data_IF_405362490023
#
_entry.id   IF_405362490023
#
_cell.length_a   1.000
_cell.length_b   1.000
_cell.length_c   1.000
_cell.angle_alpha   90.00
_cell.angle_beta   90.00
_cell.angle_gamma   90.00
#
_symmetry.space_group_name_H-M   'P 1'
#
loop_
_entity.id
_entity.type
_entity.pdbx_description
1 polymer ?
#
# COMPACT_ATOMS: atom_id res chain seq x y z
N UNK A 1 -34.55 3.66 29.69
CA UNK A 1 -33.08 4.01 28.61
C UNK A 1 -32.32 5.04 28.74
N UNK A 2 -31.26 5.48 29.53
CA UNK A 2 -30.52 6.44 29.24
C UNK A 2 -30.23 6.61 27.87
N UNK A 3 -30.49 7.77 27.16
CA UNK A 3 -29.92 8.03 25.60
C UNK A 3 -28.37 7.50 25.72
N UNK A 4 -27.74 6.73 25.00
CA UNK A 4 -26.60 6.12 24.99
C UNK A 4 -25.51 7.20 24.49
N UNK A 5 -24.44 7.46 25.41
CA UNK A 5 -23.99 9.30 25.42
C UNK A 5 -23.23 9.22 24.00
N UNK A 6 -23.33 10.15 23.43
CA UNK A 6 -22.24 10.65 22.04
C UNK A 6 -21.06 10.22 22.83
N UNK A 7 -19.78 9.89 22.13
CA UNK A 7 -19.04 9.69 22.64
C UNK A 7 -17.85 10.36 21.50
N UNK A 8 -16.47 10.86 21.63
CA UNK A 8 -15.75 12.06 20.92
C UNK A 8 -14.27 11.32 20.41
N UNK A 9 -13.79 11.46 20.04
CA UNK A 9 -11.90 11.38 19.99
C UNK A 9 -11.56 12.72 19.26
N UNK A 10 -10.57 12.77 19.71
CA UNK A 10 -9.83 14.27 18.98
C UNK A 10 -8.89 13.84 17.95
N UNK A 11 -9.06 14.35 17.29
CA UNK A 11 -8.23 13.93 15.79
C UNK A 11 -6.99 14.92 15.48
N UNK A 12 -5.79 14.40 15.46
CA UNK A 12 -4.73 15.54 15.47
C UNK A 12 -4.20 14.50 13.96
N UNK A 13 -3.53 16.00 13.41
CA UNK A 13 -2.67 16.17 11.88
C UNK A 13 -1.71 16.67 11.98
N UNK A 14 -0.35 15.91 11.80
CA UNK A 14 1.07 16.15 12.02
C UNK A 14 0.99 16.81 13.75
N UNK A 15 0.53 16.38 14.64
CA UNK A 15 0.41 16.49 16.07
C UNK A 15 0.01 18.05 16.03
N UNK A 16 -0.71 18.81 15.01
CA UNK A 16 -2.08 19.48 15.74
C UNK A 16 -3.21 19.01 15.57
N UNK A 17 -4.14 19.82 16.62
CA UNK A 17 -5.43 19.38 16.81
C UNK A 17 -6.01 19.99 15.59
N UNK A 18 -6.86 18.52 14.58
CA UNK A 18 -7.79 18.92 13.57
C UNK A 18 -9.02 19.23 13.64
N UNK A 19 -9.35 18.33 14.83
CA UNK A 19 -10.99 18.33 14.70
C UNK A 19 -11.25 17.14 15.52
N UNK A 20 -12.97 16.50 15.67
CA UNK A 20 -13.35 15.53 16.74
C UNK A 20 -13.85 14.95 15.70
N UNK A 21 -13.62 13.47 15.87
CA UNK A 21 -14.76 12.09 15.56
C UNK A 21 -15.36 12.67 16.34
N UNK A 22 -16.48 12.29 16.40
CA UNK A 22 -17.99 11.63 16.89
C UNK A 22 -18.65 10.78 16.45
N UNK A 23 -18.86 10.37 17.39
CA UNK A 23 -19.91 8.77 17.36
C UNK A 23 -21.10 9.19 18.13
N UNK A 24 -22.21 9.13 17.56
CA UNK A 24 -23.64 9.35 18.09
C UNK A 24 -24.17 8.27 18.45
N UNK A 25 -25.29 8.08 19.48
CA UNK A 25 -25.93 7.35 20.33
C UNK A 25 -26.50 5.86 19.05
N UNK A 26 -26.48 5.87 17.81
CA UNK A 26 -26.78 5.14 16.64
C UNK A 26 -26.18 5.08 16.10
N UNK A 27 -24.45 5.19 16.46
CA UNK A 27 -23.38 4.77 15.84
C UNK A 27 -22.69 5.07 14.75
N UNK A 28 -23.45 6.30 14.24
CA UNK A 28 -23.48 7.39 12.77
C UNK A 28 -22.29 8.32 13.03
N UNK A 29 -21.24 8.33 12.44
CA UNK A 29 -19.77 8.68 12.41
C UNK A 29 -19.90 10.10 11.83
N UNK A 30 -19.51 11.17 12.62
CA UNK A 30 -18.98 12.74 12.17
C UNK A 30 -17.78 13.47 12.36
N UNK A 31 -17.42 13.73 11.18
CA UNK A 31 -16.21 14.59 11.35
C UNK A 31 -16.46 16.17 11.60
N UNK A 32 -15.82 16.81 12.69
CA UNK A 32 -15.29 18.38 12.58
C UNK A 32 -14.48 18.48 12.84
N UNK A 33 -13.98 20.02 11.82
CA UNK A 33 -13.23 20.41 12.04
C UNK A 33 -12.71 21.77 13.19
N UNK A 34 -11.95 21.50 13.70
CA UNK A 34 -11.40 22.68 14.84
C UNK A 34 -11.57 23.81 14.15
N UNK A 35 -12.31 25.13 14.39
CA UNK A 35 -12.22 26.29 13.50
C UNK A 35 -10.97 26.98 13.36
N UNK A 36 -9.79 26.90 14.12
CA UNK A 36 -8.34 27.39 14.16
C UNK A 36 -7.77 26.22 13.30
N UNK A 37 -8.30 25.30 13.31
CA UNK A 37 -7.01 24.77 11.83
C UNK A 37 -6.80 25.03 10.79
N UNK A 38 -5.78 25.34 10.74
CA UNK A 38 -4.94 25.44 9.70
C UNK A 38 -3.63 24.58 9.05
N UNK A 39 -3.65 23.48 8.82
CA UNK A 39 -3.39 22.45 8.53
C UNK A 39 -3.58 21.89 7.49
N UNK A 40 -2.96 20.74 6.79
CA UNK A 40 -3.46 19.89 5.80
C UNK A 40 -4.75 19.15 6.34
N UNK A 41 -5.92 19.10 4.32
CA UNK A 41 -6.95 18.61 4.64
C UNK A 41 -6.53 16.59 5.11
N UNK A 42 -7.74 16.37 5.95
CA UNK A 42 -8.16 14.90 6.30
C UNK A 42 -8.01 14.12 5.02
N UNK A 43 -8.65 14.74 3.83
CA UNK A 43 -8.63 13.87 2.73
C UNK A 43 -9.03 14.82 2.02
N UNK A 44 -8.52 14.54 0.17
CA UNK A 44 -9.03 15.40 -0.93
C UNK A 44 -10.74 15.34 -0.60
N UNK A 45 -11.33 14.24 -0.03
CA UNK A 45 -12.99 14.37 0.08
C UNK A 45 -13.22 14.69 1.32
N UNK A 46 -12.45 15.17 2.67
CA UNK A 46 -12.73 15.90 3.47
C UNK A 46 -11.91 17.04 3.65
N UNK A 47 -12.02 17.85 2.56
CA UNK A 47 -11.42 19.28 3.10
C UNK A 47 -11.51 20.00 4.17
N UNK A 48 -10.12 20.92 4.98
CA UNK A 48 -10.48 22.48 5.40
C UNK A 48 -11.75 22.94 5.23
N UNK A 49 -12.85 22.71 6.45
CA UNK A 49 -14.05 23.66 6.57
C UNK A 49 -14.63 23.76 7.30
N UNK A 50 -15.90 24.58 7.87
CA UNK A 50 -16.71 24.60 8.84
C UNK A 50 -18.00 23.97 8.43
N UNK A 51 -17.89 23.41 7.54
CA UNK A 51 -18.93 22.12 7.78
C UNK A 51 -19.06 20.85 8.49
N UNK A 52 -19.40 20.46 8.83
CA UNK A 52 -19.67 19.01 9.57
C UNK A 52 -19.41 17.98 8.22
N UNK A 53 -18.70 16.76 8.35
CA UNK A 53 -18.39 15.43 7.60
C UNK A 53 -19.41 14.40 8.05
N UNK A 54 -20.52 13.87 7.45
CA UNK A 54 -20.97 12.76 8.35
C UNK A 54 -21.23 11.44 6.93
N UNK A 55 -21.51 10.19 8.11
CA UNK A 55 -21.99 9.01 6.95
C UNK A 55 -20.65 8.74 6.74
N UNK A 56 -20.93 7.92 5.27
CA UNK A 56 -20.28 6.82 4.52
C UNK A 56 -18.81 7.59 4.70
N UNK A 57 -18.60 8.71 4.06
CA UNK A 57 -17.51 9.27 3.73
C UNK A 57 -16.68 9.11 4.66
N UNK A 58 -16.90 9.44 6.20
CA UNK A 58 -16.24 9.42 7.25
C UNK A 58 -15.75 8.21 7.70
N UNK A 59 -17.06 7.09 7.77
CA UNK A 59 -17.02 5.85 8.05
C UNK A 59 -15.89 5.09 7.14
N UNK A 60 -16.18 5.64 5.60
CA UNK A 60 -14.84 4.81 5.04
C UNK A 60 -13.18 5.42 5.26
N UNK A 61 -13.24 6.63 5.01
CA UNK A 61 -12.04 7.00 5.66
C UNK A 61 -11.21 6.65 6.29
N UNK A 62 -12.01 6.38 8.08
CA UNK A 62 -12.02 6.00 9.35
C UNK A 62 -11.25 4.38 9.30
N UNK A 63 -11.89 3.51 8.78
CA UNK A 63 -12.21 2.25 8.25
C UNK A 63 -10.89 1.47 7.69
N UNK A 64 -10.75 2.51 6.54
CA UNK A 64 -9.63 2.02 6.20
C UNK A 64 -7.92 2.66 6.56
N UNK A 65 -8.20 3.27 7.84
CA UNK A 65 -6.65 3.17 8.67
C UNK A 65 -6.43 1.75 9.54
N UNK A 66 -7.50 0.92 9.65
CA UNK A 66 -7.60 -0.15 10.07
C UNK A 66 -7.34 -1.47 9.46
N UNK A 67 -6.43 -2.34 9.49
CA UNK A 67 -6.37 -3.54 9.39
C UNK A 67 -7.85 -4.63 8.20
N UNK A 68 -7.47 -4.38 7.00
CA UNK A 68 -8.36 -5.31 6.38
C UNK A 68 -9.16 -6.86 6.84
N UNK A 69 -7.81 -7.40 7.45
CA UNK A 69 -8.82 -8.91 8.14
C UNK A 69 -9.03 -8.84 9.50
N UNK A 70 -10.40 -9.39 9.07
CA UNK A 70 -11.14 -8.98 10.20
C UNK A 70 -10.76 -9.55 11.39
N UNK A 71 -9.96 -10.81 11.39
CA UNK A 71 -9.26 -11.78 12.31
C UNK A 71 -8.83 -10.86 12.81
N UNK A 72 -7.24 -10.25 12.41
CA UNK A 72 -6.67 -9.47 12.87
C UNK A 72 -6.94 -8.16 13.69
N UNK A 73 -8.37 -7.44 13.28
CA UNK A 73 -9.70 -6.85 13.77
C UNK A 73 -10.02 -7.48 15.34
N UNK A 74 -10.49 -8.70 15.30
CA UNK A 74 -11.10 -9.88 16.31
C UNK A 74 -9.97 -9.96 17.64
N UNK A 75 -8.86 -10.21 17.38
CA UNK A 75 -7.31 -9.85 18.11
C UNK A 75 -7.06 -9.03 18.50
N UNK A 76 -7.26 -7.77 18.09
CA UNK A 76 -6.53 -6.05 18.42
C UNK A 76 -7.67 -5.78 19.28
N UNK A 77 -8.83 -6.29 19.27
CA UNK A 77 -10.70 -6.05 20.21
C UNK A 77 -10.60 -7.20 21.28
N UNK A 78 -9.42 -8.31 21.08
CA UNK A 78 -9.74 -8.98 22.38
C UNK A 78 -8.63 -8.68 23.52
N UNK A 79 -7.22 -8.20 22.85
CA UNK A 79 -6.37 -7.51 23.49
C UNK A 79 -6.43 -6.29 23.98
N UNK A 80 -7.31 -5.28 23.66
CA UNK A 80 -7.70 -4.19 24.40
C UNK A 80 -8.83 -4.24 24.82
N UNK A 81 -9.39 -5.69 25.25
CA UNK A 81 -11.03 -5.95 25.91
C UNK A 81 -11.97 -4.61 25.28
N UNK A 82 -12.05 -4.54 23.79
CA UNK A 82 -12.62 -3.45 22.87
C UNK A 82 -13.46 -4.49 22.05
N UNK A 83 -14.42 -3.30 21.46
CA UNK A 83 -15.53 -4.22 20.12
C UNK A 83 -14.58 -3.93 18.67
N UNK A 84 -14.70 -4.90 17.68
CA UNK A 84 -14.26 -4.87 16.25
C UNK A 84 -14.70 -3.38 15.52
N UNK A 85 -15.39 -2.54 16.09
CA UNK A 85 -15.77 -1.36 15.64
C UNK A 85 -14.57 -0.24 15.20
N UNK A 86 -15.00 0.79 13.99
CA UNK A 86 -13.97 1.63 13.93
C UNK A 86 -13.53 2.63 15.05
N UNK A 87 -14.59 3.23 15.77
CA UNK A 87 -14.57 4.13 16.85
C UNK A 87 -13.99 3.16 18.19
N UNK A 88 -14.68 2.38 18.31
CA UNK A 88 -13.28 1.58 19.74
C UNK A 88 -11.86 1.21 19.10
N UNK A 89 -11.85 0.43 18.14
CA UNK A 89 -10.83 0.25 17.47
C UNK A 89 -9.46 1.73 17.34
N UNK A 90 -9.89 2.38 17.14
CA UNK A 90 -9.23 3.78 17.10
C UNK A 90 -8.67 4.41 18.62
N UNK A 91 -9.92 4.31 19.35
CA UNK A 91 -9.59 4.65 20.37
C UNK A 91 -8.68 4.00 21.03
N UNK A 92 -8.26 3.04 20.74
CA UNK A 92 -7.07 2.04 21.52
C UNK A 92 -5.59 1.97 20.70
N UNK A 93 -6.02 2.13 19.58
CA UNK A 93 -4.96 2.21 18.61
C UNK A 93 -4.34 3.32 17.52
N UNK A 94 -5.21 4.35 18.09
CA UNK A 94 -4.81 5.86 17.31
C UNK A 94 -3.42 6.47 16.87
N UNK A 95 -2.31 5.91 17.90
CA UNK A 95 -1.38 6.68 18.58
C UNK A 95 -0.39 6.97 16.68
N UNK A 96 -0.17 5.74 16.44
CA UNK A 96 0.80 5.54 15.18
C UNK A 96 -0.14 5.35 14.09
N UNK A 97 -0.64 5.54 13.37
CA UNK A 97 -1.42 5.13 12.17
C UNK A 97 -0.68 5.34 10.98
N UNK A 98 -1.36 5.09 9.49
CA UNK A 98 -0.67 5.41 8.43
C UNK A 98 -1.02 7.31 8.29
N UNK A 99 -0.12 7.77 7.93
CA UNK A 99 -0.36 9.30 7.58
C UNK A 99 0.25 9.88 8.78
N UNK A 100 -0.16 10.82 8.94
CA UNK A 100 0.05 11.93 10.44
C UNK A 100 -0.96 12.08 11.29
N UNK A 101 -1.81 10.97 11.20
CA UNK A 101 -3.15 11.18 11.93
C UNK A 101 -2.83 10.46 13.04
N UNK A 102 -3.50 10.69 14.31
CA UNK A 102 -3.52 10.63 15.31
C UNK A 102 -4.75 10.52 16.10
N UNK A 103 -5.37 9.68 17.16
CA UNK A 103 -6.66 9.68 17.55
C UNK A 103 -6.57 9.59 19.13
N UNK A 104 -6.94 10.31 19.99
CA UNK A 104 -7.03 10.22 21.02
C UNK A 104 -8.16 9.96 21.92
N UNK A 105 -8.60 9.81 23.54
CA UNK A 105 -9.49 10.23 24.09
C UNK A 105 -9.68 12.21 24.45
N UNK A 106 -10.98 12.77 24.26
CA UNK A 106 -10.25 14.09 24.51
C UNK A 106 -10.14 14.58 25.87
N UNK A 107 -9.93 14.03 26.97
CA UNK A 107 -9.35 13.66 28.18
C UNK A 107 -7.75 13.53 28.41
N UNK A 108 -7.54 13.18 27.50
CA UNK A 108 -6.03 12.25 27.36
C UNK A 108 -5.00 13.70 26.59
N UNK A 109 -4.04 13.42 27.28
CA UNK A 109 -3.08 14.82 26.74
C UNK A 109 -2.51 14.42 25.72
N UNK A 110 -2.61 15.47 24.50
CA UNK A 110 -2.30 14.84 22.93
C UNK A 110 -0.97 15.10 23.00
N UNK A 111 -0.61 13.98 21.76
CA UNK A 111 0.36 13.41 21.83
C UNK A 111 1.77 14.18 21.20
N UNK A 112 1.60 15.29 21.31
CA UNK A 112 2.53 16.70 20.99
C UNK A 112 3.13 17.19 22.48
N UNK A 113 2.12 16.80 23.40
CA UNK A 113 2.31 17.11 24.94
C UNK A 113 3.32 16.01 25.42
N UNK A 114 2.93 14.44 25.35
CA UNK A 114 3.57 13.49 25.92
C UNK A 114 4.97 13.08 25.44
N UNK A 115 5.64 12.55 26.09
CA UNK A 115 7.13 12.16 26.34
C UNK A 115 6.93 10.68 25.47
N UNK A 116 7.81 11.00 24.30
CA UNK A 116 7.79 9.91 23.13
C UNK A 116 9.06 8.99 23.73
N UNK A 117 9.09 7.56 23.68
CA UNK A 117 9.96 6.58 24.32
C UNK A 117 10.55 5.64 23.27
N UNK A 118 11.60 5.14 23.02
CA UNK A 118 12.12 3.99 22.16
C UNK A 118 12.79 3.01 23.26
N UNK A 119 12.19 1.52 23.08
CA UNK A 119 12.94 1.08 23.66
C UNK A 119 13.54 -0.37 22.56
N UNK A 120 14.53 -0.14 23.20
CA UNK A 120 15.79 -1.20 22.14
C UNK A 120 15.17 -2.38 22.37
N UNK A 121 15.22 -3.26 20.98
CA UNK A 121 14.68 -4.77 20.98
C UNK A 121 16.09 -5.49 20.49
N UNK A 122 16.00 -6.79 20.51
CA UNK A 122 17.01 -7.48 20.06
C UNK A 122 16.30 -8.56 19.10
N UNK A 123 17.15 -9.10 17.99
CA UNK A 123 16.73 -9.83 16.78
C UNK A 123 15.71 -10.61 17.32
N UNK A 124 16.44 -11.85 18.42
CA UNK A 124 15.69 -12.71 19.19
C UNK A 124 14.14 -12.28 19.56
N UNK A 125 14.12 -10.85 19.93
CA UNK A 125 12.56 -10.21 20.12
C UNK A 125 11.82 -10.33 19.03
N UNK A 126 12.21 -9.22 17.89
CA UNK A 126 12.19 -9.26 16.50
C UNK A 126 11.29 -10.67 15.72
N UNK A 127 12.56 -11.33 15.62
CA UNK A 127 12.30 -13.03 14.78
C UNK A 127 11.24 -13.63 16.14
N UNK A 128 11.09 -13.50 17.51
CA UNK A 128 9.75 -14.33 17.87
C UNK A 128 8.36 -13.41 18.06
N UNK A 129 8.55 -12.53 17.22
CA UNK A 129 7.63 -12.02 17.22
C UNK A 129 6.40 -12.27 15.64
N UNK A 130 7.84 -12.44 14.23
CA UNK A 130 7.67 -12.40 13.03
C UNK A 130 7.13 -14.14 12.96
N UNK A 131 7.83 -14.55 13.94
CA UNK A 131 7.45 -16.37 13.75
C UNK A 131 6.36 -16.25 13.99
N UNK A 132 5.73 -15.78 15.39
CA UNK A 132 4.25 -15.71 15.54
C UNK A 132 3.30 -15.03 14.33
N UNK A 133 3.55 -14.32 14.35
CA UNK A 133 2.37 -12.87 12.80
C UNK A 133 2.80 -14.13 11.61
N UNK A 134 3.80 -14.60 11.24
CA UNK A 134 3.79 -15.65 9.89
C UNK A 134 2.63 -16.97 10.56
N UNK A 135 2.84 -17.67 11.68
CA UNK A 135 2.01 -18.88 12.05
C UNK A 135 0.81 -18.77 11.75
N UNK A 136 0.20 -17.24 12.37
CA UNK A 136 -1.32 -16.73 12.11
C UNK A 136 -1.85 -16.87 11.16
N UNK A 137 -0.58 -16.23 10.44
CA UNK A 137 -1.20 -15.83 8.75
C UNK A 137 -1.15 -17.20 7.69
N UNK A 138 -0.21 -17.68 8.49
CA UNK A 138 -0.56 -19.66 7.21
C UNK A 138 -1.85 -20.08 8.16
N UNK A 139 -2.19 -20.02 9.54
CA UNK A 139 -3.33 -20.88 9.99
C UNK A 139 -4.67 -20.10 9.77
N UNK A 140 -4.71 -18.93 9.45
CA UNK A 140 -5.90 -18.04 8.65
C UNK A 140 -5.76 -18.55 6.83
N UNK A 141 -4.85 -18.41 6.26
CA UNK A 141 -4.92 -19.05 5.00
C UNK A 141 -5.19 -20.31 4.91
N UNK A 142 -4.56 -20.90 5.71
CA UNK A 142 -5.22 -22.25 5.88
C UNK A 142 -6.74 -22.76 5.77
N UNK A 143 -7.49 -21.70 6.25
CA UNK A 143 -8.78 -21.43 6.68
C UNK A 143 -10.05 -20.96 5.52
N UNK A 144 -8.63 -20.26 4.47
CA UNK A 144 -9.66 -19.03 3.76
C UNK A 144 -10.16 -20.02 2.40
N UNK A 145 -8.75 -21.29 2.14
CA UNK A 145 -8.79 -22.04 1.06
C UNK A 145 -10.46 -22.91 0.14
N UNK A 146 -11.70 -22.51 1.28
CA UNK A 146 -13.26 -23.15 1.19
C UNK A 146 -13.39 -22.27 0.56
N UNK A 147 -13.34 -20.49 -0.22
CA UNK A 147 -14.30 -19.51 -0.68
C UNK A 147 -13.46 -19.69 -2.12
N UNK A 148 -14.11 -19.97 -3.01
CA UNK A 148 -13.97 -19.97 -4.79
C UNK A 148 -13.38 -18.53 -5.01
N UNK A 149 -12.87 -18.50 -6.38
CA UNK A 149 -11.77 -17.39 -7.16
C UNK A 149 -10.95 -16.23 -6.26
N UNK A 150 -9.92 -17.16 -6.20
CA UNK A 150 -8.64 -16.27 -5.27
C UNK A 150 -8.25 -15.00 -5.80
N UNK A 151 -8.68 -14.02 -5.69
CA UNK A 151 -7.82 -12.65 -5.95
C UNK A 151 -6.63 -12.69 -4.81
N UNK A 152 -5.17 -12.64 -5.41
CA UNK A 152 -4.25 -12.89 -4.76
C UNK A 152 -4.03 -10.88 -4.27
N UNK A 153 -4.68 -11.06 -3.10
CA UNK A 153 -4.45 -10.05 -2.11
C UNK A 153 -3.51 -9.96 -1.20
N UNK A 154 -2.04 -9.18 -1.16
CA UNK A 154 -1.12 -8.82 -0.84
C UNK A 154 -1.22 -7.79 0.48
N UNK A 155 -1.39 -6.24 -0.16
CA UNK A 155 -1.15 -5.37 0.58
C UNK A 155 -2.01 -4.97 1.58
N UNK A 156 -2.71 -5.70 2.36
CA UNK A 156 -3.56 -5.76 3.49
C UNK A 156 -4.14 -6.51 4.08
N UNK A 157 -3.85 -7.51 3.88
CA UNK A 157 -3.85 -9.01 4.94
C UNK A 157 -2.73 -9.07 5.41
N UNK A 158 -1.64 -9.25 5.31
CA UNK A 158 -0.29 -9.38 5.96
C UNK A 158 0.00 -8.83 7.01
N UNK A 159 -0.08 -9.62 8.30
CA UNK A 159 0.63 -9.00 9.41
C UNK A 159 1.68 -8.36 9.37
N UNK A 160 2.17 -6.98 9.76
CA UNK A 160 3.41 -6.38 10.21
C UNK A 160 3.79 -5.80 11.49
N UNK A 161 4.79 -5.57 11.42
CA UNK A 161 5.31 -4.73 12.94
C UNK A 161 6.13 -3.40 12.17
N UNK A 162 5.37 -2.52 13.23
CA UNK A 162 5.76 -1.14 13.00
C UNK A 162 6.71 -0.51 14.27
N UNK A 163 7.98 -0.45 13.57
CA UNK A 163 9.04 -0.15 14.54
C UNK A 163 10.14 1.10 13.97
N UNK A 164 11.03 1.36 15.04
CA UNK A 164 11.58 2.58 14.82
C UNK A 164 12.83 2.24 14.51
N UNK A 165 13.92 2.05 13.39
CA UNK A 165 15.25 2.10 12.99
C UNK A 165 16.08 3.11 13.08
N UNK A 166 17.18 3.50 13.83
CA UNK A 166 18.05 3.94 13.76
C UNK A 166 19.42 4.08 14.64
N UNK A 167 20.53 3.85 13.77
CA UNK A 167 21.56 3.84 13.43
C UNK A 167 22.17 2.15 13.94
N UNK A 168 21.15 1.54 12.77
CA UNK A 168 21.51 0.23 12.46
C UNK A 168 20.54 -0.43 13.62
N UNK A 169 20.32 0.06 14.62
CA UNK A 169 19.62 -0.46 15.83
C UNK A 169 18.03 -0.61 15.88
N UNK A 170 16.75 -1.50 16.31
CA UNK A 170 16.03 -1.32 15.96
C UNK A 170 15.03 -1.23 17.54
N UNK A 171 13.82 -0.25 17.37
CA UNK A 171 13.42 -0.22 18.62
C UNK A 171 11.54 -0.38 18.47
N UNK A 172 11.25 -0.81 19.59
CA UNK A 172 9.07 -0.19 20.14
C UNK A 172 9.58 0.98 20.36
N UNK A 173 8.74 1.76 19.73
CA UNK A 173 7.57 2.90 19.94
C UNK A 173 6.63 2.97 21.18
N UNK A 174 6.67 4.13 21.98
CA UNK A 174 6.22 3.64 23.48
C UNK A 174 5.69 5.41 23.54
N UNK A 175 4.71 6.17 23.98
CA UNK A 175 4.18 7.25 24.33
C UNK A 175 3.37 7.28 23.02
N UNK A 176 4.07 8.88 22.40
CA UNK A 176 4.27 9.58 21.11
C UNK A 176 5.28 9.30 20.08
N UNK A 177 6.17 8.44 20.32
CA UNK A 177 7.42 7.67 19.61
C UNK A 177 6.48 7.37 18.55
N UNK A 178 7.59 7.40 17.47
CA UNK A 178 6.95 7.43 16.44
C UNK A 178 7.80 6.67 15.03
N UNK A 179 7.56 5.30 14.65
CA UNK A 179 7.96 4.40 13.97
C UNK A 179 8.52 5.03 12.61
N UNK A 180 9.17 4.71 11.89
CA UNK A 180 9.65 4.97 10.34
C UNK A 180 10.08 3.55 9.40
N UNK A 181 9.96 2.57 10.08
CA UNK A 181 9.83 1.45 9.55
C UNK A 181 9.20 0.09 9.62
N UNK A 182 8.36 -0.17 8.34
CA UNK A 182 7.45 -1.25 8.90
C UNK A 182 8.20 -2.56 8.45
N UNK A 183 8.15 -3.74 8.93
CA UNK A 183 8.61 -4.54 9.05
C UNK A 183 7.52 -6.20 8.52
N UNK A 184 7.60 -6.67 7.35
CA UNK A 184 6.57 -8.01 7.57
C UNK A 184 7.30 -9.01 7.48
N UNK A 185 6.96 -9.93 8.09
CA UNK A 185 7.80 -11.37 7.87
C UNK A 185 7.41 -11.44 6.42
N UNK A 186 8.78 -12.24 6.20
CA UNK A 186 8.85 -14.13 5.11
C UNK A 186 7.51 -14.56 5.50
N UNK A 187 6.38 -14.71 4.60
CA UNK A 187 5.69 -15.50 4.84
C UNK A 187 5.79 -16.93 4.91
N UNK A 188 5.30 -16.94 6.37
CA UNK A 188 5.53 -19.14 6.66
C UNK A 188 4.75 -19.58 5.39
N UNK A 189 4.83 -20.57 4.66
CA UNK A 189 4.01 -21.35 4.06
C UNK A 189 3.70 -20.74 2.39
N UNK A 190 4.09 -19.61 1.83
CA UNK A 190 4.45 -18.86 0.93
C UNK A 190 6.37 -18.85 0.20
N UNK A 191 6.44 -19.84 0.00
CA UNK A 191 7.85 -19.62 -0.18
C UNK A 191 8.71 -18.35 -1.15
N UNK A 192 9.23 -17.35 -0.11
CA UNK A 192 9.91 -16.71 -0.88
C UNK A 192 9.10 -15.05 -1.20
N UNK A 193 7.84 -15.00 -0.85
CA UNK A 193 6.80 -13.59 -1.72
C UNK A 193 7.51 -12.59 -1.06
N UNK A 194 8.33 -12.47 0.60
CA UNK A 194 8.74 -11.13 0.68
C UNK A 194 9.90 -10.91 -0.36
N UNK A 195 10.31 -11.96 -0.51
CA UNK A 195 11.80 -11.65 -1.34
C UNK A 195 11.13 -10.95 -3.25
N UNK A 196 9.98 -11.83 -3.95
CA UNK A 196 9.20 -11.40 -4.55
C UNK A 196 8.84 -9.83 -4.69
N UNK A 197 8.36 -9.10 -3.84
CA UNK A 197 8.44 -7.76 -2.97
C UNK A 197 9.30 -7.18 -2.74
N UNK A 198 10.39 -7.37 -2.31
CA UNK A 198 11.78 -6.85 -2.76
C UNK A 198 12.53 -7.02 -4.00
N UNK A 199 12.40 -7.51 -4.83
CA UNK A 199 13.16 -7.82 -5.63
C UNK A 199 12.14 -7.05 -6.85
N UNK A 200 10.65 -6.71 -6.56
CA UNK A 200 9.87 -5.72 -7.71
C UNK A 200 9.97 -4.46 -7.43
N UNK A 201 10.54 -4.48 -5.58
CA UNK A 201 10.24 -2.85 -5.50
C UNK A 201 11.46 -2.65 -5.60
N UNK A 202 12.73 -3.03 -5.60
CA UNK A 202 14.47 -2.86 -6.18
C UNK A 202 14.06 -2.95 -7.34
N UNK A 203 14.01 -3.28 -8.48
CA UNK A 203 13.35 -3.30 -9.71
C UNK A 203 12.99 -2.28 -10.28
N UNK A 204 11.55 -1.63 -9.67
CA UNK A 204 10.91 -0.25 -9.88
C UNK A 204 11.76 0.91 -9.84
N UNK A 205 12.22 0.65 -8.78
CA UNK A 205 13.28 1.94 -8.20
C UNK A 205 15.07 1.70 -9.38
N UNK A 206 15.38 0.60 -9.90
CA UNK A 206 16.13 0.91 -10.94
C UNK A 206 15.69 1.20 -11.96
N UNK A 207 14.55 1.40 -12.46
CA UNK A 207 13.84 1.75 -13.25
C UNK A 207 13.57 2.86 -13.43
N UNK A 208 13.86 3.73 -12.32
CA UNK A 208 13.78 5.25 -11.84
C UNK A 208 12.83 5.55 -11.69
N UNK A 209 11.87 4.61 -11.34
CA UNK A 209 10.54 5.18 -10.23
C UNK A 209 10.40 5.32 -8.83
N UNK A 210 9.85 6.66 -8.60
CA UNK A 210 9.55 6.82 -6.86
C UNK A 210 8.96 5.60 -5.87
N UNK A 211 10.35 5.35 -5.20
CA UNK A 211 9.70 3.94 -4.51
C UNK A 211 9.84 4.30 -3.21
N UNK A 212 9.37 3.55 -2.01
CA UNK A 212 9.63 2.94 -0.59
C UNK A 212 10.76 2.44 -0.38
N UNK A 213 12.18 3.04 0.05
CA UNK A 213 13.58 2.10 0.27
C UNK A 213 13.00 0.97 1.00
N UNK A 214 13.49 -0.07 -0.11
CA UNK A 214 12.97 -1.65 1.07
C UNK A 214 14.61 -2.16 1.45
N UNK A 215 14.56 -2.89 2.45
CA UNK A 215 16.11 -4.12 2.44
C UNK A 215 15.16 -5.26 3.33
N UNK A 216 16.32 -6.19 2.75
CA UNK A 216 16.31 -7.34 3.48
C UNK A 216 16.52 -7.44 4.53
N UNK A 217 16.03 -8.07 6.10
CA UNK A 217 16.81 -8.11 6.96
C UNK A 217 16.27 -9.90 7.69
N UNK A 218 17.16 -10.20 8.80
CA UNK A 218 17.37 -11.68 8.98
C UNK A 218 17.32 -11.63 10.75
N UNK A 219 16.33 -11.47 11.66
CA UNK A 219 15.69 -11.44 12.81
C UNK A 219 16.14 -12.62 13.58
N UNK A 220 17.26 -13.29 13.84
CA UNK A 220 17.01 -14.72 14.53
C UNK A 220 16.93 -15.68 14.19
N UNK A 221 16.85 -15.62 12.53
CA UNK A 221 16.72 -16.62 11.98
C UNK A 221 15.06 -16.16 10.56
N UNK A 222 14.29 -15.16 11.48
CA UNK A 222 13.44 -14.99 10.79
C UNK A 222 13.28 -14.06 9.65
N UNK A 223 13.30 -14.36 8.40
CA UNK A 223 13.75 -13.11 7.70
C UNK A 223 12.26 -12.36 7.36
N UNK A 224 12.63 -10.81 6.54
CA UNK A 224 11.73 -9.86 6.58
C UNK A 224 12.63 -9.04 5.83
N UNK A 225 11.26 -8.18 4.92
CA UNK A 225 11.44 -7.04 4.10
C UNK A 225 10.92 -6.09 5.37
N UNK A 226 11.95 -5.08 5.32
CA UNK A 226 11.55 -3.82 5.96
C UNK A 226 11.86 -2.99 4.94
N UNK A 227 10.81 -2.32 5.08
CA UNK A 227 10.27 -0.69 4.04
C UNK A 227 10.19 0.54 5.22
N UNK A 228 10.94 1.49 4.37
CA UNK A 228 11.26 2.92 5.06
C UNK A 228 9.58 3.38 4.89
N UNK A 229 9.50 3.89 6.02
CA UNK A 229 7.98 4.73 5.76
C UNK A 229 8.13 6.06 5.19
N UNK A 230 7.55 6.16 4.08
CA UNK A 230 7.89 7.46 3.13
C UNK A 230 6.75 8.60 3.89
N UNK A 231 5.65 8.02 4.94
CA UNK A 231 4.85 8.93 5.44
C UNK A 231 5.62 9.63 7.10
N UNK A 232 6.61 9.36 6.90
CA UNK A 232 7.88 9.79 8.45
C UNK A 232 8.96 10.34 7.50
N UNK A 233 9.30 11.39 8.45
CA UNK A 233 11.07 11.98 7.78
C UNK A 233 11.86 12.12 9.46
N UNK A 234 12.60 11.30 8.72
CA UNK A 234 13.66 11.05 10.16
C UNK A 234 15.03 12.32 9.85
N UNK A 235 15.00 13.34 10.61
CA UNK A 235 15.86 14.14 10.80
C UNK A 235 17.16 13.84 11.08
N UNK A 236 18.62 13.82 9.93
CA UNK A 236 19.58 13.43 10.19
C UNK A 236 20.49 13.84 11.29
N UNK A 237 20.19 15.10 11.74
CA UNK A 237 21.02 15.80 12.57
C UNK A 237 20.57 15.58 14.56
N UNK A 238 18.95 15.48 14.70
CA UNK A 238 18.57 15.12 15.71
C UNK A 238 17.85 13.80 16.35
N UNK A 239 17.82 13.00 14.85
CA UNK A 239 17.28 11.60 14.92
C UNK A 239 15.85 11.50 15.03
N UNK A 240 15.36 13.10 15.29
CA UNK A 240 13.73 13.47 15.23
C UNK A 240 12.45 12.18 13.85
N UNK A 241 11.53 11.99 14.22
CA UNK A 241 11.15 11.63 13.26
C UNK A 241 9.89 12.42 13.16
N UNK A 242 9.52 13.33 12.01
CA UNK A 242 8.16 13.98 12.05
C UNK A 242 7.26 13.00 10.93
N UNK A 243 6.01 13.13 11.34
CA UNK A 243 4.70 12.34 10.71
C UNK A 243 4.73 13.35 9.26
N UNK A 244 4.31 12.94 8.14
CA UNK A 244 3.81 13.47 6.61
C UNK A 244 2.28 13.05 6.89
N UNK A 245 1.45 13.87 6.18
CA UNK A 245 0.44 13.52 6.50
C UNK A 245 -0.37 12.82 5.01
N UNK A 246 -1.18 11.20 4.91
CA UNK A 246 -1.01 10.72 4.04
C UNK A 246 -2.56 10.02 4.02
N UNK A 247 -3.07 9.96 2.61
CA UNK A 247 -4.30 8.87 2.63
C UNK A 247 -3.78 7.95 1.15
N UNK A 248 -4.76 6.69 1.43
CA UNK A 248 -4.91 6.33 0.13
C UNK A 248 -5.68 6.01 -0.56
N UNK A 249 -5.77 5.05 -2.19
CA UNK A 249 -7.22 6.26 -3.24
C UNK A 249 -8.84 5.39 -2.43
N UNK A 250 -8.34 4.77 -1.67
CA UNK A 250 -9.90 4.16 -1.31
C UNK A 250 -10.21 5.09 0.00
N UNK A 251 -9.70 5.68 0.86
CA UNK A 251 -10.06 6.75 1.21
C UNK A 251 -10.26 8.38 0.63
N UNK A 252 -9.55 8.57 -0.41
CA UNK A 252 -9.80 9.73 -0.82
C UNK A 252 -11.03 9.17 -2.00
N UNK A 253 -11.52 8.67 -2.66
CA UNK A 253 -12.95 8.30 -2.83
C UNK A 253 -13.61 7.98 -2.04
N UNK A 254 -13.82 7.98 -0.86
CA UNK A 254 -15.09 7.45 0.19
C UNK A 254 -15.27 5.77 -0.31
N UNK A 255 -14.42 5.45 -0.68
CA UNK A 255 -14.64 3.83 -1.01
C UNK A 255 -14.65 2.79 0.40
N UNK A 256 -15.39 1.91 0.58
CA UNK A 256 -14.31 1.07 1.95
C UNK A 256 -13.78 0.07 1.87
N UNK A 257 -12.43 -0.36 2.50
CA UNK A 257 -11.37 -1.34 2.52
C UNK A 257 -12.16 -2.55 1.50
N UNK A 258 -13.30 -2.97 2.13
CA UNK A 258 -13.78 -4.44 1.42
C UNK A 258 -13.61 -4.19 -0.31
N UNK A 259 -13.77 -3.18 -0.45
CA UNK A 259 -14.26 -2.99 -2.03
C UNK A 259 -13.11 -1.87 -2.69
N UNK A 260 -11.77 -2.51 -2.06
CA UNK A 260 -10.28 -2.16 -2.88
C UNK A 260 -10.14 -2.65 -4.03
N UNK A 261 -10.78 -3.31 -4.82
CA UNK A 261 -10.63 -3.65 -6.05
C UNK A 261 -11.53 -2.92 -6.91
N UNK A 262 -11.53 -2.80 -8.29
CA UNK A 262 -12.42 -2.33 -9.19
C UNK A 262 -13.36 -3.06 -9.38
N UNK A 263 -13.32 -4.40 -9.61
CA UNK A 263 -14.02 -5.37 -9.67
C UNK A 263 -15.01 -5.73 -8.60
N UNK A 264 -14.95 -5.12 -7.61
CA UNK A 264 -15.93 -5.24 -6.34
C UNK A 264 -16.55 -3.69 -6.23
N UNK A 265 -15.98 -3.13 -7.25
CA UNK A 265 -16.57 -1.56 -6.98
C UNK A 265 -16.32 -0.48 -6.78
N UNK A 266 -14.63 -0.97 -6.37
CA UNK A 266 -13.35 0.02 -5.88
C UNK A 266 -13.52 1.09 -7.14
N UNK A 267 -12.16 2.28 -6.54
CA UNK A 267 -11.69 3.18 -7.75
C UNK A 267 -11.04 2.37 -8.92
N UNK A 268 -10.93 2.81 -9.98
CA UNK A 268 -10.08 2.54 -10.91
C UNK A 268 -9.57 3.41 -11.85
N UNK A 269 -8.49 2.78 -12.44
CA UNK A 269 -7.50 3.87 -13.12
C UNK A 269 -7.77 4.92 -13.71
N UNK A 270 -9.40 5.21 -14.33
CA UNK A 270 -9.88 6.20 -14.64
C UNK A 270 -10.04 7.89 -13.24
N UNK A 271 -10.73 6.78 -12.35
CA UNK A 271 -11.09 7.83 -11.39
C UNK A 271 -9.34 8.37 -10.62
N UNK A 272 -8.51 7.10 -10.69
CA UNK A 272 -7.28 8.00 -10.13
C UNK A 272 -6.66 8.34 -10.92
N UNK A 273 -7.04 8.58 -12.55
CA UNK A 273 -5.91 9.73 -13.46
C UNK A 273 -6.86 10.58 -13.12
N UNK A 274 -8.39 10.83 -12.93
CA UNK A 274 -9.00 12.07 -12.51
C UNK A 274 -8.17 12.67 -11.54
N UNK A 275 -8.24 12.08 -10.33
CA UNK A 275 -7.43 12.68 -8.79
C UNK A 275 -5.71 13.09 -9.15
N UNK A 276 -5.46 12.40 -9.91
CA UNK A 276 -4.27 12.54 -10.38
C UNK A 276 -4.34 14.30 -11.23
N UNK A 277 -5.00 14.69 -11.75
CA UNK A 277 -4.91 15.69 -12.33
C UNK A 277 -5.38 17.05 -11.33
N UNK A 278 -5.77 17.18 -10.75
CA UNK A 278 -5.53 18.02 -9.65
C UNK A 278 -4.36 17.74 -8.38
N UNK A 279 -4.05 16.53 -8.54
CA UNK A 279 -2.74 16.76 -7.87
C UNK A 279 -1.21 17.80 -7.97
N UNK A 280 -0.75 17.50 -7.12
CA UNK A 280 0.69 18.55 -7.84
C UNK A 280 1.62 17.64 -8.05
N UNK A 281 2.87 18.47 -8.92
CA UNK A 281 4.19 17.29 -9.44
C UNK A 281 3.47 16.62 -10.53
N UNK A 282 4.87 16.11 -10.78
CA UNK A 282 4.15 15.04 -11.96
C UNK A 282 3.59 13.45 -11.47
N UNK A 283 2.55 13.79 -10.66
CA UNK A 283 1.88 12.89 -10.27
C UNK A 283 0.78 12.09 -11.11
N UNK A 284 0.16 12.46 -12.33
CA UNK A 284 -0.12 12.07 -13.93
C UNK A 284 0.79 11.03 -14.30
N UNK A 285 2.19 11.99 -14.75
CA UNK A 285 2.96 10.62 -15.05
C UNK A 285 3.49 10.18 -14.19
N UNK A 286 3.34 9.74 -12.90
CA UNK A 286 4.04 9.09 -12.09
C UNK A 286 2.81 7.95 -11.59
N UNK A 287 1.87 8.21 -11.89
CA UNK A 287 1.05 7.15 -11.95
C UNK A 287 0.44 5.84 -13.35
N UNK A 288 0.85 7.20 -14.41
CA UNK A 288 0.77 6.11 -15.58
C UNK A 288 1.93 5.28 -15.75
N UNK A 289 3.14 5.36 -14.73
CA UNK A 289 4.58 4.99 -14.86
C UNK A 289 4.12 3.69 -14.19
N UNK A 290 3.67 4.06 -12.84
CA UNK A 290 3.06 2.69 -12.15
C UNK A 290 1.91 1.63 -12.71
N UNK A 291 0.98 2.07 -13.37
CA UNK A 291 0.60 1.10 -13.93
C UNK A 291 1.06 0.57 -15.24
N UNK A 292 2.12 1.05 -15.94
CA UNK A 292 2.48 0.47 -16.98
C UNK A 292 3.81 -0.53 -16.33
N UNK A 293 4.61 -0.26 -15.15
CA UNK A 293 5.64 -0.85 -14.37
C UNK A 293 4.46 -2.14 -13.78
N UNK A 294 3.21 -2.19 -13.63
CA UNK A 294 2.77 -3.03 -12.55
C UNK A 294 2.29 -4.08 -14.09
N UNK A 295 1.92 -4.15 -15.30
CA UNK A 295 1.78 -4.47 -16.22
C UNK A 295 2.79 -5.38 -16.92
N UNK A 296 3.67 -4.75 -17.01
CA UNK A 296 5.67 -5.09 -17.44
C UNK A 296 5.65 -6.09 -16.29
N UNK A 297 5.34 -5.98 -15.28
CA UNK A 297 6.21 -7.23 -13.98
C UNK A 297 4.58 -8.43 -13.55
N UNK A 298 3.77 -7.96 -14.16
CA UNK A 298 2.74 -8.72 -14.10
C UNK A 298 2.45 -8.01 -12.37
N UNK A 299 2.57 -7.45 -11.84
CA UNK A 299 1.87 -6.86 -10.19
C UNK A 299 0.79 -7.17 -9.99
N UNK A 300 -0.39 -7.70 -10.19
CA UNK A 300 -1.66 -8.12 -10.21
C UNK A 300 -2.53 -7.51 -8.99
N UNK A 301 -1.73 -6.84 -7.70
CA UNK A 301 -2.33 -6.38 -6.77
C UNK A 301 -2.05 -4.79 -6.94
N UNK A 302 -2.37 -4.39 -7.52
CA UNK A 302 -1.83 -2.96 -7.50
C UNK A 302 -3.50 -2.28 -7.45
N UNK A 303 -3.98 -2.70 -6.17
CA UNK A 303 -5.25 -1.87 -6.22
C UNK A 303 -5.15 -0.49 -5.16
N UNK A 304 -6.69 -0.19 -5.20
CA UNK A 304 -6.55 1.41 -4.96
C UNK A 304 -5.99 1.88 -3.63
N UNK A 305 -5.70 0.87 -2.55
CA UNK A 305 -5.26 1.31 -1.34
C UNK A 305 -3.87 0.90 -1.24
N UNK A 306 -2.99 0.47 -2.78
CA UNK A 306 -1.72 0.64 -2.90
C UNK A 306 -1.11 1.81 -3.59
N UNK A 307 -1.81 2.44 -3.83
CA UNK A 307 -1.69 3.69 -4.33
C UNK A 307 -1.99 5.01 -3.16
N UNK A 308 -1.08 5.96 -2.60
CA UNK A 308 -1.60 6.75 -1.71
C UNK A 308 -1.37 8.31 -2.00
N UNK A 309 -1.95 9.32 -1.69
CA UNK A 309 -1.91 10.86 -1.83
C UNK A 309 -0.81 11.34 -0.34
N UNK A 310 0.14 11.99 -0.54
CA UNK A 310 0.94 12.77 0.16
C UNK A 310 -0.15 14.48 0.66
N UNK A 311 -0.18 15.06 1.55
CA UNK A 311 -1.07 15.90 2.29
C UNK A 311 0.35 16.80 2.79
N UNK A 312 0.83 17.81 1.69
CA UNK A 312 1.99 18.40 2.80
C UNK A 312 1.33 19.76 2.88
N UNK A 313 0.26 20.40 2.52
CA UNK A 313 -0.50 21.56 3.56
C UNK A 313 -1.69 21.67 2.78
N UNK A 314 -2.29 22.45 3.69
CA UNK A 314 -3.95 22.42 2.76
C UNK A 314 -4.46 22.96 1.38
N UNK A 315 -5.43 21.42 1.01
CA UNK A 315 -5.57 22.08 -0.71
C UNK A 315 -4.46 21.42 -1.45
N UNK A 316 -3.14 20.87 -0.88
CA UNK A 316 -2.38 20.39 -1.77
C UNK A 316 -1.89 18.91 -1.42
N UNK A 317 -2.64 18.00 -2.48
CA UNK A 317 -1.78 17.21 -2.87
C UNK A 317 -0.99 16.25 -3.88
N UNK A 318 -0.03 15.53 -3.96
CA UNK A 318 0.51 14.34 -4.65
C UNK A 318 0.82 12.91 -4.45
N UNK A 319 1.03 12.29 -5.42
CA UNK A 319 1.84 11.04 -5.57
C UNK A 319 2.46 10.84 -4.79
N UNK A 320 2.08 10.04 -3.58
CA UNK A 320 3.23 8.95 -2.65
C UNK A 320 4.10 8.19 -3.68
N UNK A 321 5.70 7.94 -2.99
CA UNK A 321 6.39 6.79 -3.79
C UNK A 321 5.41 5.28 -3.61
N UNK A 322 5.68 4.81 -4.41
CA UNK A 322 5.26 3.02 -4.88
C UNK A 322 5.60 2.60 -3.72
N UNK A 323 4.52 1.59 -3.09
CA UNK A 323 4.79 0.74 -2.08
C UNK A 323 4.01 -0.57 -2.44
N UNK A 324 4.14 -1.57 -1.47
CA UNK A 324 3.73 -3.11 -2.03
C UNK A 324 3.51 -3.28 -3.01
N UNK A 325 4.45 -3.12 -3.87
CA UNK A 325 4.58 -3.59 -5.42
C UNK A 325 4.95 -5.32 -5.25
N UNK A 326 4.82 -6.25 -6.00
CA UNK A 326 5.09 -7.30 -6.01
C UNK A 326 4.42 -8.26 -7.14
N UNK A 327 5.57 -8.53 -7.79
CA UNK A 327 5.06 -9.79 -9.03
C UNK A 327 4.57 -10.74 -8.41
N UNK A 328 3.09 -11.10 -9.35
CA UNK A 328 2.85 -12.26 -9.38
C UNK A 328 3.11 -13.54 -10.27
N UNK A 329 4.19 -12.95 -11.16
CA UNK A 329 4.63 -14.03 -11.68
C UNK A 329 5.13 -15.37 -11.37
N UNK A 330 6.11 -15.28 -10.66
CA UNK A 330 6.36 -16.75 -10.32
C UNK A 330 5.53 -17.58 -10.05
N UNK A 331 4.32 -17.14 -9.16
CA UNK A 331 3.28 -18.09 -8.32
C UNK A 331 2.10 -18.58 -9.69
N UNK A 332 2.12 -17.83 -10.89
CA UNK A 332 1.25 -18.14 -11.57
C UNK A 332 1.12 -19.80 -12.00
N UNK A 333 -0.30 -20.30 -12.25
CA UNK A 333 -0.70 -21.60 -12.80
C UNK A 333 -0.89 -21.78 -14.05
N UNK A 334 -0.36 -22.21 -14.54
CA UNK A 334 -0.94 -22.62 -16.11
C UNK A 334 -2.24 -22.54 -16.52
N UNK A 335 -3.06 -22.33 -17.52
CA UNK A 335 -4.08 -22.36 -17.99
C UNK A 335 -5.18 -21.51 -17.16
N UNK A 336 -4.43 -21.10 -16.02
CA UNK A 336 -5.25 -19.75 -15.42
C UNK A 336 -4.92 -18.82 -16.08
N UNK A 337 -6.16 -17.48 -16.26
CA UNK A 337 -5.83 -16.35 -16.30
C UNK A 337 -5.89 -15.09 -15.01
N UNK A 338 -4.79 -14.29 -15.88
CA UNK A 338 -4.46 -13.54 -14.21
C UNK A 338 -4.73 -12.04 -14.43
N UNK A 339 -5.31 -11.17 -13.59
CA UNK A 339 -5.83 -9.95 -13.93
C UNK A 339 -4.93 -8.92 -13.04
N UNK A 340 -4.57 -7.57 -13.60
CA UNK A 340 -4.80 -6.75 -13.25
C UNK A 340 -5.51 -6.04 -12.17
N UNK A 341 -5.16 -5.73 -11.44
CA UNK A 341 -6.15 -4.39 -10.42
C UNK A 341 -6.67 -3.31 -10.83
N UNK A 342 -5.70 -2.79 -11.80
CA UNK A 342 -6.65 -1.60 -12.54
C UNK A 342 -6.45 -1.88 -14.01
N UNK A 343 -7.12 -1.88 -15.18
CA UNK A 343 -6.77 -1.65 -16.23
C UNK A 343 -6.25 -0.66 -17.49
N UNK A 344 -5.40 -0.69 -18.09
CA UNK A 344 -5.23 0.18 -18.96
C UNK A 344 -5.44 -0.13 -20.46
N UNK A 345 -6.65 1.32 -20.80
CA UNK A 345 -7.70 0.96 -21.99
C UNK A 345 -8.53 -0.15 -21.87
N UNK A 346 -8.99 -0.48 -20.82
CA UNK A 346 -10.16 -1.40 -20.66
C UNK A 346 -9.39 -2.65 -20.82
N UNK A 347 -7.93 -2.94 -21.00
CA UNK A 347 -7.58 -4.13 -20.74
C UNK A 347 -6.72 -4.74 -19.19
N UNK A 348 -7.05 -5.66 -18.74
CA UNK A 348 -6.25 -5.93 -17.54
C UNK A 348 -5.84 -7.34 -17.35
N UNK A 349 -6.13 -8.75 -18.30
CA UNK A 349 -4.78 -9.70 -18.50
C UNK A 349 -3.66 -9.06 -18.71
N UNK A 350 -2.94 -9.96 -17.67
CA UNK A 350 -1.51 -10.63 -17.85
C UNK A 350 -1.25 -10.58 -19.09
N UNK A 351 -0.09 -9.92 -20.00
CA UNK A 351 0.08 -10.25 -21.56
C UNK A 351 -0.69 -10.08 -22.04
N UNK A 352 -1.40 -9.37 -22.22
CA UNK A 352 -2.55 -8.83 -23.46
C UNK A 352 -2.98 -7.20 -23.38
N UNK A 353 -1.48 -6.49 -22.99
CA UNK A 353 -1.63 -4.91 -23.41
C UNK A 353 -1.18 -5.06 -24.75
N UNK A 354 -1.72 -4.01 -25.15
CA UNK A 354 -1.58 -4.15 -26.83
C UNK A 354 -1.63 -2.62 -27.36
N UNK A 355 -1.46 -2.20 -28.80
CA UNK A 355 -1.37 -0.85 -29.14
C UNK A 355 -2.63 0.07 -28.77
N UNK A 356 -3.75 -0.83 -29.64
CA UNK A 356 -5.18 -0.16 -29.08
C UNK A 356 -5.72 0.10 -27.71
N UNK A 357 -5.14 -0.29 -27.03
CA UNK A 357 -5.47 -0.67 -24.84
C UNK A 357 -4.43 1.05 -24.39
N UNK A 358 -3.26 1.28 -25.37
CA UNK A 358 -2.53 2.26 -24.56
C UNK A 358 -3.46 3.66 -25.51
N UNK A 359 -3.60 3.38 -26.64
CA UNK A 359 -4.15 4.74 -27.88
C UNK A 359 -5.55 4.62 -26.91
N UNK A 360 -5.98 4.01 -26.12
CA UNK A 360 -7.73 4.37 -25.81
C UNK A 360 -7.49 4.77 -24.50
N UNK A 361 -6.23 4.23 -23.75
CA UNK A 361 -6.37 5.35 -22.38
C UNK A 361 -5.68 6.58 -22.70
N UNK A 362 -4.77 6.86 -23.56
CA UNK A 362 -4.18 8.07 -23.89
C UNK A 362 -5.33 8.98 -24.39
N UNK A 363 -6.72 8.36 -25.11
CA UNK A 363 -7.71 9.28 -25.67
C UNK A 363 -8.30 9.61 -24.72
N UNK A 364 -8.82 8.91 -23.78
CA UNK A 364 -9.35 8.80 -22.47
C UNK A 364 -9.15 10.16 -21.62
N UNK A 365 -7.48 10.18 -21.54
CA UNK A 365 -7.13 11.17 -20.14
C UNK A 365 -6.67 12.21 -21.30
N UNK A 366 -6.67 12.47 -22.62
CA UNK A 366 -5.97 13.58 -23.01
C UNK A 366 -4.28 13.51 -22.99
N UNK A 367 -3.99 12.49 -23.09
CA UNK A 367 -2.67 11.92 -23.26
C UNK A 367 -1.65 12.33 -24.69
N UNK A 368 -0.94 12.13 -24.98
CA UNK A 368 -0.22 11.70 -26.35
C UNK A 368 0.32 10.09 -26.24
N UNK A 369 -0.55 9.35 -27.46
CA UNK A 369 -0.77 8.05 -27.49
C UNK A 369 0.85 7.43 -28.05
N UNK A 370 1.63 8.13 -28.89
CA UNK A 370 3.20 8.00 -29.36
C UNK A 370 4.02 7.67 -27.96
N UNK A 371 3.85 8.83 -27.42
CA UNK A 371 4.50 9.33 -25.99
C UNK A 371 4.18 8.06 -24.73
N UNK A 372 3.51 7.57 -25.00
CA UNK A 372 2.89 6.51 -23.86
C UNK A 372 3.11 5.24 -24.40
N UNK A 373 3.22 5.39 -25.71
CA UNK A 373 3.64 3.90 -26.51
C UNK A 373 5.04 3.60 -25.96
N UNK A 374 5.75 5.08 -26.22
CA UNK A 374 7.18 4.65 -26.45
C UNK A 374 7.59 4.80 -24.70
N UNK A 375 6.89 5.26 -23.66
CA UNK A 375 7.38 5.11 -22.22
C UNK A 375 7.29 3.93 -21.91
N UNK A 376 6.14 2.73 -22.51
CA UNK A 376 5.66 1.83 -22.19
C UNK A 376 7.23 1.12 -22.47
N UNK A 377 7.21 1.55 -23.60
CA UNK A 377 8.85 0.47 -24.29
C UNK A 377 9.73 0.70 -23.44
N UNK A 378 9.74 2.03 -23.15
CA UNK A 378 11.42 2.63 -21.94
C UNK A 378 11.17 1.91 -20.31
N UNK A 379 10.34 1.86 -20.20
CA UNK A 379 10.40 0.98 -18.73
C UNK A 379 9.97 -0.42 -19.03
N UNK A 380 9.88 -1.15 -20.62
CA UNK A 380 10.04 -2.55 -20.67
C UNK A 380 11.90 -2.93 -20.93
N UNK A 381 12.05 -1.41 -21.25
CA UNK A 381 13.90 -1.86 -21.89
C UNK A 381 14.62 -1.42 -20.04
N UNK A 382 14.41 -0.63 -19.27
CA UNK A 382 14.71 -0.75 -17.80
C UNK A 382 14.16 -1.51 -17.21
N UNK A 383 13.38 -2.67 -17.30
CA UNK A 383 13.59 -3.42 -16.69
C UNK A 383 14.09 -4.51 -17.17
N UNK A 384 14.47 -5.10 -17.90
CA UNK A 384 14.82 -6.11 -18.97
C UNK A 384 16.49 -5.52 -18.73
N UNK A 385 17.19 -4.57 -18.66
CA UNK A 385 18.46 -3.83 -18.23
C UNK A 385 18.54 -4.40 -16.76
N UNK A 386 17.72 -4.13 -16.27
CA UNK A 386 17.92 -4.47 -14.49
C UNK A 386 17.76 -5.07 -13.97
N UNK A 387 16.83 -6.63 -14.56
CA UNK A 387 16.64 -7.40 -13.66
C UNK A 387 17.26 -8.42 -13.11
N UNK A 388 18.25 -8.93 -13.93
CA UNK A 388 19.52 -9.14 -13.43
C UNK A 388 20.48 -9.22 -12.52
N UNK A 389 20.76 -7.57 -12.23
CA UNK A 389 21.52 -7.28 -11.39
C UNK A 389 20.35 -7.36 -10.01
N UNK A 390 19.25 -7.01 -10.01
CA UNK A 390 18.67 -6.74 -8.43
C UNK A 390 17.72 -8.04 -8.33
N UNK A 391 17.93 -9.29 -9.54
CA UNK A 391 17.74 -11.02 -8.69
C UNK A 391 18.98 -11.33 -8.31
N UNK A 392 20.22 -10.85 -8.36
CA UNK A 392 21.47 -10.76 -7.89
C UNK A 392 21.84 -10.61 -6.34
N UNK A 393 20.75 -9.75 -5.81
CA UNK A 393 20.26 -9.03 -4.59
C UNK A 393 20.01 -10.55 -3.44
N UNK A 394 19.40 -11.47 -4.57
CA UNK A 394 18.73 -12.46 -3.50
C UNK A 394 19.82 -13.12 -3.03
N UNK A 395 19.14 -14.15 -1.85
CA UNK A 395 20.19 -15.19 -1.02
C UNK A 395 20.13 -16.54 -2.06
N UNK A 396 21.54 -17.22 -2.02
CA UNK A 396 21.41 -17.80 -2.96
C UNK A 396 21.12 -19.24 -2.03
N UNK A 397 19.60 -20.32 -2.57
CA UNK A 397 19.66 -21.18 -1.42
C UNK A 397 18.86 -22.12 -2.39
N UNK A 398 18.48 -23.06 -2.76
CA UNK A 398 17.39 -24.48 -2.74
C UNK A 398 16.06 -23.89 -2.71
N UNK A 399 15.50 -23.68 -4.30
CA UNK A 399 14.06 -23.06 -4.11
C UNK A 399 14.09 -21.41 -4.43
N UNK A 400 14.73 -20.83 -3.67
CA UNK A 400 15.35 -19.31 -4.25
C UNK A 400 15.50 -19.30 -5.31
N UNK A 401 16.67 -20.03 -6.06
CA UNK A 401 17.39 -19.91 -7.15
C UNK A 401 16.15 -20.13 -8.18
N UNK A 402 15.41 -21.13 -7.96
CA UNK A 402 14.38 -21.47 -9.42
C UNK A 402 13.31 -20.65 -9.12
N UNK A 403 13.04 -20.12 -8.24
CA UNK A 403 12.02 -18.79 -7.84
C UNK A 403 11.96 -17.83 -8.68
N UNK A 404 13.49 -17.29 -8.63
CA UNK A 404 14.42 -15.63 -9.20
C UNK A 404 14.58 -16.75 -10.61
N UNK A 405 14.84 -17.91 -11.15
CA UNK A 405 14.99 -17.99 -12.34
C UNK A 405 13.92 -18.30 -13.26
N UNK A 406 12.41 -18.37 -12.84
CA UNK A 406 11.27 -18.31 -13.33
C UNK A 406 10.72 -16.97 -13.09
N UNK A 407 11.19 -16.04 -11.81
CA UNK A 407 10.67 -14.89 -11.93
C UNK A 407 11.21 -13.99 -13.10
N UNK A 408 12.57 -14.06 -13.32
CA UNK A 408 13.15 -13.60 -14.60
C UNK A 408 12.90 -14.19 -15.84
N UNK A 409 12.29 -15.49 -16.41
CA UNK A 409 12.12 -15.68 -17.71
C UNK A 409 11.15 -15.48 -18.01
N UNK A 410 9.75 -15.14 -17.00
CA UNK A 410 8.63 -14.72 -17.27
C UNK A 410 8.55 -13.58 -17.27
N UNK A 411 9.29 -12.43 -16.87
CA UNK A 411 9.12 -11.25 -16.94
C UNK A 411 9.97 -10.83 -17.91
N UNK A 412 11.59 -11.20 -18.14
CA UNK A 412 11.90 -10.94 -19.30
C UNK A 412 10.31 -11.12 -21.00
N UNK A 413 9.77 -12.73 -21.31
CA UNK A 413 9.22 -13.03 -21.78
C UNK A 413 8.04 -11.94 -21.66
N UNK A 414 7.57 -11.47 -20.73
CA UNK A 414 6.55 -10.29 -20.60
C UNK A 414 6.67 -8.92 -21.26
N UNK A 415 8.22 -8.44 -20.84
CA UNK A 415 8.13 -7.25 -21.50
C UNK A 415 8.78 -7.38 -23.12
N UNK A 416 9.70 -8.29 -23.72
CA UNK A 416 9.48 -8.24 -24.73
C UNK A 416 8.37 -8.89 -25.72
N UNK A 417 7.32 -9.44 -25.43
CA UNK A 417 6.01 -9.50 -26.05
C UNK A 417 5.36 -8.32 -26.04
N UNK A 418 5.03 -7.35 -24.79
CA UNK A 418 4.32 -6.40 -24.71
C UNK A 418 5.03 -5.46 -25.65
N UNK A 419 6.68 -5.13 -25.68
CA UNK A 419 6.99 -4.81 -26.90
C UNK A 419 6.69 -4.71 -28.50
N UNK A 420 6.66 -6.03 -28.49
CA UNK A 420 6.06 -6.42 -29.91
C UNK A 420 5.04 -5.76 -29.75
N UNK A 421 3.84 -6.23 -29.08
CA UNK A 421 2.71 -6.04 -29.14
C UNK A 421 2.03 -4.45 -29.18
N UNK A 422 2.77 -3.33 -28.78
CA UNK A 422 2.46 -2.17 -29.01
C UNK A 422 2.65 -1.63 -29.90
N UNK A 423 3.65 -2.16 -30.59
CA UNK A 423 4.95 -1.45 -31.99
C UNK A 423 3.92 -2.34 -33.27
N UNK A 424 3.17 -3.16 -33.26
CA UNK A 424 2.09 -3.86 -34.19
C UNK A 424 0.69 -3.14 -34.23
N UNK A 425 0.01 -3.45 -35.64
CA UNK A 425 -1.35 -3.75 -35.85
C UNK A 425 -2.12 -4.65 -34.84
N UNK A 426 -3.27 -3.81 -34.33
CA UNK A 426 -3.83 -4.82 -33.28
C UNK A 426 -4.15 -5.92 -33.98
N UNK A 427 -4.16 -6.51 -35.50
CA UNK A 427 -4.47 -7.39 -36.09
C UNK A 427 -3.71 -8.48 -36.09
N UNK A 428 -2.46 -8.04 -35.93
CA UNK A 428 -1.53 -8.66 -35.54
C UNK A 428 -1.12 -9.21 -33.96
N UNK A 429 -1.50 -8.50 -33.07
CA UNK A 429 -1.90 -9.06 -31.71
C UNK A 429 -1.46 -10.51 -31.33
N UNK A 430 -0.19 -10.93 -30.64
CA UNK A 430 -0.35 -12.02 -29.82
C UNK A 430 0.20 -12.32 -28.44
N UNK A 431 -1.16 -12.49 -27.65
CA UNK A 431 -1.08 -12.68 -26.43
C UNK A 431 0.34 -13.47 -25.84
N UNK A 432 1.05 -13.20 -24.98
CA UNK A 432 1.88 -13.95 -24.39
C UNK A 432 1.34 -14.87 -23.26
N UNK A 433 1.32 -15.96 -22.88
CA UNK A 433 1.01 -17.13 -21.60
C UNK A 433 2.08 -17.16 -21.56
N UNK A 434 2.86 -16.28 -20.32
CA UNK A 434 4.17 -16.21 -19.45
C UNK A 434 4.34 -17.43 -18.47
N UNK A 435 3.57 -18.14 -18.73
CA UNK A 435 3.19 -19.47 -17.74
C UNK A 435 3.74 -20.77 -18.31
N UNK A 436 4.45 -20.58 -19.62
CA UNK A 436 5.00 -21.60 -20.33
C UNK A 436 6.23 -21.49 -19.99
N UNK A 437 6.83 -20.34 -19.89
CA UNK A 437 8.37 -20.11 -19.36
C UNK A 437 8.67 -20.36 -17.64
N UNK A 438 9.54 -21.39 -17.74
CA UNK A 438 9.74 -22.46 -16.48
C UNK A 438 11.38 -22.18 -16.59
N UNK A 439 12.14 -22.44 -15.40
CA UNK A 439 13.22 -23.00 -15.20
C UNK A 439 13.57 -24.65 -15.52
#
# INVERSE_FOLDING_TARGET
MSPAREKSLDVLIAGTFAGRLIMSGDGELTFSYHPAYQGPDLSVGIPVSSDDYVGRRVLAWFDNLLPDNPQVRRGMAAEAGTSTGVFPLLARFGLDLPGAIQVVAPDETHPSEREGGYVLLTDRAIGARLRRLADDDARHRARSWTTRDEHWSLGGMQAKLALRRHEGRWYECTGSGASNTIVKPGAAGLDNQALVEYATMRLAAACGLPTASVSLENFDGAEAIAIERYDRFTSPESGQVTRIHQEDLCQALATPSSKKYTTDGGPSSVQAMELMRGAEGNSTGRFVDALLFNCLTASTDAHAKNYSLLHPAQGRYLLAPLYDVASAAPFMKKGKTYHLAMSIGGENRVGWLRKSSLERFAKIHGLDAGALIDRTDEIADAVVANIDAVLGELPHRDGIDRLTEVLRLRLLALCRATQRNIRVESTHFEAIDITRYNS
#
